data_IF_464039971596
#
_entry.id   IF_464039971596
#
_cell.length_a   1.000
_cell.length_b   1.000
_cell.length_c   1.000
_cell.angle_alpha   90.00
_cell.angle_beta   90.00
_cell.angle_gamma   90.00
#
_symmetry.space_group_name_H-M   'P 1'
#
loop_
_entity.id
_entity.type
_entity.pdbx_description
1 polymer ?
#
# COMPACT_ATOMS: atom_id res chain seq x y z
N UNK A 1 24.63 -25.44 23.41
CA UNK A 1 23.61 -24.68 23.61
C UNK A 1 23.64 -23.50 23.35
N UNK A 2 23.53 -23.29 21.41
CA UNK A 2 23.66 -22.13 20.95
C UNK A 2 22.46 -21.27 21.33
N UNK A 3 23.05 -19.67 21.63
CA UNK A 3 21.72 -18.94 21.18
C UNK A 3 21.23 -18.63 19.65
N UNK A 4 19.88 -19.15 19.22
CA UNK A 4 19.56 -19.24 18.04
C UNK A 4 19.35 -17.37 18.19
N UNK A 5 20.45 -16.28 17.61
CA UNK A 5 20.08 -14.91 17.44
C UNK A 5 18.96 -15.10 16.42
N UNK A 6 17.29 -14.55 16.94
CA UNK A 6 16.37 -14.80 16.39
C UNK A 6 16.94 -13.13 15.35
N UNK A 7 17.12 -13.18 14.25
CA UNK A 7 17.46 -12.13 13.32
C UNK A 7 16.26 -11.01 13.36
N UNK A 8 16.29 -9.91 14.28
CA UNK A 8 15.06 -9.13 13.97
C UNK A 8 14.40 -8.84 12.46
N UNK A 9 13.56 -9.13 12.15
CA UNK A 9 12.36 -8.80 10.90
C UNK A 9 12.71 -7.41 10.56
N UNK A 10 13.59 -7.51 9.73
CA UNK A 10 14.28 -5.69 9.48
C UNK A 10 12.50 -5.09 8.62
N UNK A 11 12.55 -4.04 9.25
CA UNK A 11 11.31 -3.14 8.60
C UNK A 11 12.70 -2.57 7.50
N UNK A 12 11.77 -2.32 6.01
CA UNK A 12 12.24 -1.20 5.30
C UNK A 12 12.38 0.37 6.07
N UNK A 13 11.00 0.64 6.86
CA UNK A 13 10.91 1.86 6.90
C UNK A 13 9.86 1.66 8.32
N UNK A 14 9.42 2.52 8.78
CA UNK A 14 8.53 2.86 10.36
C UNK A 14 7.72 4.15 9.80
N UNK A 15 6.20 3.79 9.85
CA UNK A 15 5.07 4.55 9.55
C UNK A 15 4.91 5.01 11.57
N UNK A 16 4.64 6.18 11.70
CA UNK A 16 3.63 6.53 12.94
C UNK A 16 2.33 6.98 12.14
N UNK A 17 1.10 6.26 12.36
CA UNK A 17 -0.36 6.65 12.08
C UNK A 17 -0.77 7.61 12.54
N UNK A 18 -1.90 8.52 12.31
CA UNK A 18 -2.63 9.35 12.86
C UNK A 18 -3.05 8.78 14.10
N UNK A 19 -3.75 7.66 14.81
CA UNK A 19 -3.63 6.76 15.57
C UNK A 19 -2.73 6.72 16.74
N UNK A 20 -1.33 7.20 16.55
CA UNK A 20 -0.46 6.88 17.53
C UNK A 20 0.61 5.57 17.27
N UNK A 21 -0.38 4.61 16.31
CA UNK A 21 0.08 3.31 16.10
C UNK A 21 1.14 3.07 15.36
N UNK A 22 2.16 2.54 15.32
CA UNK A 22 3.41 2.62 14.88
C UNK A 22 3.20 1.40 13.84
N UNK A 23 3.64 1.05 12.51
CA UNK A 23 3.60 0.14 11.52
C UNK A 23 4.80 0.10 10.45
N UNK A 24 5.72 -0.87 10.34
CA UNK A 24 6.73 -1.24 10.02
C UNK A 24 5.80 -2.03 8.22
N UNK A 25 7.00 -1.28 7.18
CA UNK A 25 7.06 -1.79 6.12
C UNK A 25 7.64 -3.02 6.06
N UNK A 26 7.37 -4.10 5.71
CA UNK A 26 7.88 -5.21 5.40
C UNK A 26 8.88 -5.21 3.94
N UNK A 27 7.40 -4.96 3.17
CA UNK A 27 8.09 -4.99 1.90
C UNK A 27 7.35 -3.91 0.55
N UNK A 28 8.23 -3.42 -0.21
CA UNK A 28 7.82 -2.48 -1.59
C UNK A 28 7.83 -2.99 -2.51
N UNK A 29 6.66 -2.45 -3.52
CA UNK A 29 7.05 -2.60 -4.89
C UNK A 29 6.34 -1.60 -5.54
N UNK A 30 7.37 -0.51 -6.33
CA UNK A 30 6.98 0.17 -7.36
C UNK A 30 6.37 -0.50 -9.03
N UNK A 31 5.33 0.66 -9.40
CA UNK A 31 5.68 0.26 -10.49
C UNK A 31 5.23 1.26 -11.42
N UNK A 32 5.79 1.80 -12.46
CA UNK A 32 5.33 3.24 -13.13
C UNK A 32 3.80 2.55 -13.68
N UNK A 33 2.55 4.01 -13.27
CA UNK A 33 1.53 4.08 -13.41
C UNK A 33 0.96 3.72 -15.04
N UNK A 34 1.64 4.46 -15.39
CA UNK A 34 1.33 4.34 -17.22
C UNK A 34 2.90 3.77 -18.17
N UNK A 35 3.79 2.85 -17.77
CA UNK A 35 4.63 2.93 -18.45
C UNK A 35 4.54 1.55 -19.38
N UNK A 36 3.23 0.43 -19.36
CA UNK A 36 2.70 0.07 -20.55
C UNK A 36 1.92 0.78 -21.46
N UNK A 37 1.32 1.75 -21.20
CA UNK A 37 0.04 2.30 -21.82
C UNK A 37 0.23 2.54 -23.35
N UNK A 38 -0.18 2.25 -24.46
CA UNK A 38 0.49 2.06 -25.64
C UNK A 38 -0.03 3.30 -26.21
N UNK A 39 -0.85 4.14 -25.84
CA UNK A 39 -1.07 5.07 -26.51
C UNK A 39 -1.35 6.47 -26.31
N UNK A 40 -1.32 6.90 -24.57
CA UNK A 40 -0.88 8.03 -24.05
C UNK A 40 -1.98 8.87 -24.13
N UNK A 41 -2.90 8.55 -23.80
CA UNK A 41 -4.67 8.76 -23.34
C UNK A 41 -5.34 8.13 -22.17
N UNK A 42 -4.97 8.86 -20.86
CA UNK A 42 -5.23 8.40 -19.59
C UNK A 42 -6.35 9.38 -19.21
N UNK A 43 -7.41 8.58 -19.19
CA UNK A 43 -9.13 8.88 -18.83
C UNK A 43 -9.50 7.92 -17.93
N UNK A 44 -10.53 8.30 -17.23
CA UNK A 44 -11.26 7.74 -16.20
C UNK A 44 -11.63 6.07 -16.27
N UNK A 45 -11.67 6.01 -17.19
CA UNK A 45 -12.14 4.05 -17.43
C UNK A 45 -11.12 3.31 -17.70
N UNK A 46 -9.72 4.05 -18.04
CA UNK A 46 -8.44 3.47 -17.94
C UNK A 46 -7.78 3.73 -16.79
N UNK A 47 -7.88 4.76 -15.91
CA UNK A 47 -7.47 4.08 -14.93
C UNK A 47 -8.54 3.76 -13.83
N UNK A 48 -9.33 3.65 -13.66
CA UNK A 48 -10.34 2.82 -12.94
C UNK A 48 -10.01 1.03 -13.31
N UNK A 49 -10.07 0.89 -14.59
CA UNK A 49 -9.71 -0.91 -15.09
C UNK A 49 -8.25 -0.96 -14.21
N UNK A 50 -7.19 -0.10 -14.39
CA UNK A 50 -5.92 0.06 -13.83
C UNK A 50 -5.48 -0.57 -12.67
N UNK A 51 -6.40 0.66 -11.66
CA UNK A 51 -6.62 0.27 -10.41
C UNK A 51 -6.74 -1.03 -9.88
N UNK A 52 -8.14 -1.27 -10.17
CA UNK A 52 -8.96 -3.06 -10.30
C UNK A 52 -8.06 -3.70 -10.25
N UNK A 53 -7.42 -3.55 -11.59
CA UNK A 53 -5.95 -4.69 -11.83
C UNK A 53 -5.17 -5.04 -10.92
N UNK A 54 -5.12 -3.52 -10.58
CA UNK A 54 -3.42 -3.69 -9.12
C UNK A 54 -4.25 -4.25 -7.91
N UNK A 55 -5.10 -3.71 -7.60
CA UNK A 55 -5.98 -4.01 -6.05
C UNK A 55 -5.97 -6.01 -6.60
N UNK A 56 -6.55 -6.30 -7.63
CA UNK A 56 -6.43 -7.67 -7.75
C UNK A 56 -5.33 -8.57 -8.14
N UNK A 57 -4.46 -7.86 -8.38
CA UNK A 57 -3.13 -8.37 -8.49
C UNK A 57 -2.37 -8.75 -6.88
N UNK A 58 -2.89 -7.92 -6.33
CA UNK A 58 -2.21 -7.59 -4.64
C UNK A 58 -3.04 -8.88 -3.83
N UNK A 59 -4.18 -8.48 -4.21
CA UNK A 59 -5.40 -9.60 -3.60
C UNK A 59 -4.34 -11.05 -4.10
N UNK A 60 -4.37 -11.36 -5.09
CA UNK A 60 -4.24 -12.62 -5.28
C UNK A 60 -2.43 -13.07 -5.17
N UNK A 61 -1.36 -11.79 -5.00
CA UNK A 61 0.49 -12.29 -4.44
C UNK A 61 0.09 -12.23 -3.08
N UNK A 62 -1.11 -11.99 -2.09
CA UNK A 62 -0.92 -11.67 -0.77
C UNK A 62 -2.17 -12.71 -0.12
N UNK A 63 -2.39 -14.18 -0.11
CA UNK A 63 -3.82 -14.94 -0.10
C UNK A 63 -4.33 -14.65 1.77
N UNK A 64 -5.17 -14.46 2.12
CA UNK A 64 -5.27 -14.48 3.60
C UNK A 64 -5.10 -13.08 4.24
N UNK A 65 -4.16 -12.20 3.39
CA UNK A 65 -4.37 -10.52 4.07
C UNK A 65 -4.70 -9.67 3.58
N UNK A 66 -5.90 -9.05 4.08
CA UNK A 66 -6.28 -7.47 3.79
C UNK A 66 -5.83 -6.82 2.50
N UNK A 67 -6.18 -6.52 1.48
CA UNK A 67 -5.71 -5.34 0.48
C UNK A 67 -6.79 -3.99 1.08
N UNK A 68 -6.51 -3.03 1.42
CA UNK A 68 -6.78 -1.50 1.02
C UNK A 68 -6.09 -0.77 -0.07
N UNK A 69 -6.75 -0.17 -0.72
CA UNK A 69 -6.73 0.78 -1.97
C UNK A 69 -6.66 1.99 -1.14
N UNK A 70 -5.76 3.05 -0.99
CA UNK A 70 -5.80 4.34 -0.78
C UNK A 70 -6.32 5.04 -1.74
N UNK A 71 -7.69 5.51 -2.14
CA UNK A 71 -8.10 6.59 -3.70
C UNK A 71 -6.65 7.69 -3.98
N UNK A 72 -6.54 7.09 -5.52
CA UNK A 72 -5.41 8.12 -5.53
C UNK A 72 -5.96 9.45 -5.72
N UNK A 73 -5.05 10.38 -5.94
CA UNK A 73 -5.79 11.81 -6.35
C UNK A 73 -5.46 11.97 -7.58
N UNK A 74 -6.72 12.53 -8.40
CA UNK A 74 -7.01 12.69 -9.68
C UNK A 74 -6.80 13.92 -10.14
N UNK A 75 -6.10 14.41 -11.33
CA UNK A 75 -5.68 15.66 -12.00
C UNK A 75 -6.36 15.53 -12.89
N UNK A 76 -7.34 16.21 -13.38
CA UNK A 76 -8.12 16.62 -14.84
C UNK A 76 -7.10 17.99 -15.48
N UNK A 77 -6.09 17.61 -16.36
CA UNK A 77 -5.85 18.81 -16.76
C UNK A 77 -6.15 19.37 -18.28
N UNK A 78 -6.32 20.37 -18.48
CA UNK A 78 -7.36 21.14 -19.58
C UNK A 78 -6.66 20.67 -21.07
N UNK A 79 -7.25 19.64 -21.32
CA UNK A 79 -6.60 19.06 -21.89
C UNK A 79 -8.14 19.06 -23.16
N UNK A 80 -8.31 18.88 -24.38
CA UNK A 80 -9.49 18.23 -25.12
C UNK A 80 -9.87 16.87 -24.87
N UNK A 81 -11.51 16.65 -24.57
CA UNK A 81 -12.07 14.87 -24.15
C UNK A 81 -12.02 14.42 -25.70
N UNK A 82 -11.13 13.55 -25.47
CA UNK A 82 -11.26 12.12 -26.34
C UNK A 82 -12.88 11.60 -26.21
N UNK A 83 -12.75 10.90 -26.79
CA UNK A 83 -13.95 9.48 -26.75
C UNK A 83 -14.32 8.93 -25.31
N UNK A 84 -13.60 9.10 -24.70
CA UNK A 84 -13.60 8.04 -23.79
C UNK A 84 -13.68 9.23 -22.58
N UNK A 85 -13.95 10.63 -22.40
CA UNK A 85 -14.24 11.52 -21.63
C UNK A 85 -13.15 12.04 -21.32
N UNK A 86 -12.65 13.01 -20.34
CA UNK A 86 -11.77 14.10 -19.95
C UNK A 86 -10.14 13.41 -19.92
N UNK A 87 -9.38 13.77 -20.24
CA UNK A 87 -8.21 13.43 -19.98
C UNK A 87 -7.95 13.63 -17.96
N UNK A 88 -7.66 12.39 -17.24
CA UNK A 88 -7.47 12.19 -16.07
C UNK A 88 -6.36 11.33 -15.79
N UNK A 89 -5.19 12.04 -14.67
CA UNK A 89 -3.76 11.58 -14.61
C UNK A 89 -3.44 11.06 -13.16
N UNK A 90 -3.12 10.02 -13.03
CA UNK A 90 -3.27 10.02 -11.69
C UNK A 90 -1.27 9.67 -11.34
N UNK A 91 -1.01 9.58 -9.96
CA UNK A 91 0.25 9.77 -9.63
C UNK A 91 1.63 8.83 -10.69
N UNK A 92 2.31 9.11 -11.35
CA UNK A 92 3.04 8.61 -12.14
C UNK A 92 3.69 6.79 -11.35
N UNK A 93 3.70 6.87 -10.44
CA UNK A 93 4.06 5.55 -9.39
C UNK A 93 2.96 5.05 -8.69
N UNK A 94 2.71 3.86 -8.85
CA UNK A 94 1.87 2.83 -8.07
C UNK A 94 2.57 1.96 -7.52
N UNK A 95 2.30 1.72 -5.82
CA UNK A 95 2.92 1.23 -4.90
C UNK A 95 1.99 0.28 -4.27
N UNK A 96 2.80 -1.16 -3.71
CA UNK A 96 2.30 -1.73 -2.98
C UNK A 96 3.12 -2.01 -2.13
N UNK A 97 2.82 -2.22 -0.47
CA UNK A 97 3.42 -2.13 0.15
C UNK A 97 2.80 -3.51 1.06
N UNK A 98 3.48 -4.03 2.10
CA UNK A 98 2.88 -5.47 3.19
C UNK A 98 3.48 -4.54 4.40
N UNK A 99 2.41 -4.10 5.24
CA UNK A 99 2.67 -3.47 6.55
C UNK A 99 2.54 -4.36 7.60
N UNK A 100 3.07 -4.32 8.61
CA UNK A 100 3.13 -5.07 9.69
C UNK A 100 2.76 -4.40 11.17
N UNK A 101 2.08 -4.64 12.28
CA UNK A 101 2.24 -4.46 13.33
C UNK A 101 1.93 -5.24 14.79
N UNK A 102 1.84 -4.52 15.74
CA UNK A 102 1.88 -5.52 17.13
C UNK A 102 0.30 -6.24 16.46
N UNK A 103 -0.22 -7.34 17.19
CA UNK A 103 -1.86 -7.90 17.16
C UNK A 103 -2.80 -6.54 17.85
N UNK A 104 -3.95 -6.73 17.17
CA UNK A 104 -4.64 -5.92 16.78
C UNK A 104 -5.47 -6.66 18.51
N UNK A 105 -6.22 -8.09 18.15
CA UNK A 105 -6.24 -8.52 19.91
C UNK A 105 -5.09 -8.76 21.05
N UNK A 106 -5.57 -7.91 22.29
CA UNK A 106 -4.64 -8.38 22.99
C UNK A 106 -4.50 -9.83 23.81
N UNK A 107 -5.20 -10.42 23.75
CA UNK A 107 -4.90 -11.76 24.19
C UNK A 107 -4.12 -12.57 23.15
N UNK A 108 -3.74 -12.11 22.43
CA UNK A 108 -3.09 -13.29 21.21
C UNK A 108 -1.14 -12.61 21.30
N UNK A 109 -0.58 -13.83 21.73
CA UNK A 109 0.92 -13.84 22.32
C UNK A 109 1.41 -12.84 20.90
N UNK A 110 1.99 -11.50 21.56
CA UNK A 110 2.52 -10.74 20.94
C UNK A 110 3.64 -11.23 19.89
N UNK A 111 4.59 -12.15 20.19
CA UNK A 111 5.88 -12.49 19.54
C UNK A 111 5.28 -13.77 18.54
N UNK A 112 4.00 -14.13 18.68
CA UNK A 112 3.72 -15.08 17.67
C UNK A 112 2.59 -14.79 16.63
N UNK A 113 1.90 -13.38 17.09
CA UNK A 113 0.66 -12.85 16.26
C UNK A 113 1.52 -11.36 15.66
N UNK A 114 1.33 -11.16 14.57
CA UNK A 114 1.26 -9.77 13.78
C UNK A 114 -0.34 -9.34 13.27
N UNK A 115 -0.62 -7.97 13.32
CA UNK A 115 -1.63 -7.85 12.45
C UNK A 115 -0.63 -7.01 11.08
N UNK A 116 -1.42 -7.40 10.18
CA UNK A 116 -1.00 -7.22 8.89
C UNK A 116 -1.67 -6.65 7.99
N UNK A 117 -1.47 -5.82 6.66
CA UNK A 117 -2.44 -5.27 6.00
C UNK A 117 -1.36 -4.97 4.86
N UNK A 118 -1.97 -5.36 3.04
CA UNK A 118 -1.14 -4.81 2.36
C UNK A 118 -2.09 -3.72 1.86
N UNK A 119 -1.24 -2.52 1.60
CA UNK A 119 -1.80 -1.35 1.27
C UNK A 119 -1.40 -0.86 -0.16
N UNK A 120 -2.17 -0.89 -1.32
CA UNK A 120 -2.00 -0.27 -2.56
C UNK A 120 -2.42 1.01 -3.02
N UNK A 121 -1.29 2.34 -2.93
CA UNK A 121 -1.49 3.69 -3.04
C UNK A 121 -0.81 4.17 -4.66
N UNK A 122 -0.45 5.51 -4.88
CA UNK A 122 -0.23 6.46 -5.88
C UNK A 122 0.60 7.22 -5.12
N UNK A 123 1.88 7.47 -5.82
CA UNK A 123 2.65 8.59 -5.57
C UNK A 123 3.71 9.29 -6.86
N UNK A 124 4.27 10.44 -6.86
CA UNK A 124 4.45 11.11 -7.86
C UNK A 124 5.79 10.60 -8.01
N UNK A 125 6.59 10.13 -6.98
CA UNK A 125 8.52 10.06 -6.89
C UNK A 125 8.39 8.13 -6.41
N UNK A 126 9.44 7.33 -6.74
CA UNK A 126 10.03 6.46 -5.83
C UNK A 126 10.37 6.63 -4.84
N UNK A 127 9.96 7.93 -3.99
CA UNK A 127 10.36 7.70 -2.27
C UNK A 127 10.10 6.92 -1.61
N UNK A 128 10.57 6.60 -0.64
CA UNK A 128 10.08 5.63 0.49
C UNK A 128 9.02 6.17 1.17
N UNK A 129 7.85 6.13 1.59
CA UNK A 129 7.18 6.74 2.78
C UNK A 129 7.69 6.28 4.21
N UNK A 130 8.37 7.32 5.11
CA UNK A 130 9.10 7.49 6.16
C UNK A 130 8.49 8.25 7.29
N UNK A 131 8.48 7.93 8.25
CA UNK A 131 8.18 8.97 9.49
C UNK A 131 6.68 9.58 8.76
N UNK A 132 7.02 11.46 9.16
CA UNK A 132 6.07 12.19 9.05
C UNK A 132 5.82 12.21 7.67
N UNK A 133 7.00 12.17 6.85
CA UNK A 133 6.83 12.65 5.70
C UNK A 133 6.34 11.78 4.69
N UNK A 134 5.27 10.55 4.80
CA UNK A 134 4.67 9.64 4.20
C UNK A 134 3.48 10.71 4.06
N UNK A 135 2.98 9.79 2.93
CA UNK A 135 1.66 10.56 2.03
C UNK A 135 0.71 10.60 3.43
N UNK A 136 -0.04 11.74 3.55
CA UNK A 136 -1.01 11.87 4.01
C UNK A 136 -2.21 10.44 4.97
N UNK A 137 -2.23 10.44 3.43
CA UNK A 137 -3.60 8.89 3.64
C UNK A 137 -2.80 7.62 3.78
N UNK A 138 -1.76 7.99 3.64
CA UNK A 138 -1.12 6.37 4.25
C UNK A 138 -0.85 6.52 6.01
N UNK A 139 -0.90 7.81 6.40
CA UNK A 139 -0.95 8.26 7.51
C UNK A 139 -2.38 8.13 8.58
N UNK A 140 -3.38 8.36 7.69
CA UNK A 140 -5.03 8.04 8.23
C UNK A 140 -5.59 7.00 8.20
N UNK A 141 -4.69 5.94 7.87
CA UNK A 141 -5.24 4.42 7.50
C UNK A 141 -6.26 3.82 9.08
N UNK A 142 -7.27 3.66 9.10
CA UNK A 142 -7.83 2.84 9.88
C UNK A 142 -7.19 1.38 10.28
N UNK A 143 -6.26 1.59 10.92
CA UNK A 143 -5.68 -0.01 10.85
C UNK A 143 -6.28 -0.73 11.42
N UNK A 144 -7.23 -0.48 12.99
CA UNK A 144 -8.18 -1.40 13.60
C UNK A 144 -8.97 -1.90 12.77
N UNK A 145 -9.79 -1.14 11.99
CA UNK A 145 -10.87 -2.08 10.65
C UNK A 145 -10.53 -2.13 9.51
N UNK A 146 -9.13 -2.06 9.16
CA UNK A 146 -8.51 -2.70 7.57
C UNK A 146 -7.61 -3.64 7.98
N UNK A 147 -6.69 -4.05 9.25
CA UNK A 147 -5.71 -4.77 8.94
C UNK A 147 -6.21 -6.52 9.76
N UNK A 148 -5.71 -7.56 9.51
CA UNK A 148 -5.76 -8.57 10.05
C UNK A 148 -4.67 -9.15 11.15
N UNK A 149 -4.68 -10.16 12.31
CA UNK A 149 -4.05 -10.82 13.01
C UNK A 149 -3.51 -12.41 12.24
N UNK A 150 -2.47 -12.36 11.82
CA UNK A 150 -1.83 -13.30 11.51
C UNK A 150 -0.97 -13.99 11.95
N UNK A 151 -0.96 -15.47 12.50
CA UNK A 151 0.54 -15.81 12.86
C UNK A 151 1.66 -15.59 12.23
N UNK A 152 2.77 -15.32 12.63
CA UNK A 152 4.10 -15.25 12.00
C UNK A 152 4.71 -16.48 12.01
N UNK A 153 4.96 -17.21 10.62
CA UNK A 153 5.29 -18.36 10.59
C UNK A 153 6.98 -18.22 10.99
N UNK A 154 7.29 -18.92 11.44
CA UNK A 154 9.02 -19.23 12.12
C UNK A 154 10.25 -19.72 11.28
#
# INVERSE_FOLDING_TARGET
MHPYGKTPAMALTRLVLASGRSVDLAELRFSSTYGDLPAGYPCKPVNDLRIARLVRAAERAHPGTPVHLVPPAREYPDQYAGGLGPVEVLPAVACLGTFQSTALDPGRDPVTYRSRLVVVWFQATTRLPSGCDAEPALRDLDWAGLARDARTVA
#
